data_IF_001623034399
#
_entry.id   IF_001623034399
#
_cell.length_a   1.000
_cell.length_b   1.000
_cell.length_c   1.000
_cell.angle_alpha   90.00
_cell.angle_beta   90.00
_cell.angle_gamma   90.00
#
_symmetry.space_group_name_H-M   'P 1'
#
loop_
_entity.id
_entity.type
_entity.pdbx_description
1 polymer ?
#
# COMPACT_ATOMS: atom_id res chain seq x y z
N UNK A 1 94.38 9.24 16.75
CA UNK A 1 93.82 10.65 16.10
C UNK A 1 92.69 9.95 15.66
N UNK A 2 91.46 9.64 16.09
CA UNK A 2 90.45 9.04 16.15
C UNK A 2 89.09 9.99 15.63
N UNK A 3 88.59 10.11 14.64
CA UNK A 3 87.67 10.84 13.40
C UNK A 3 86.51 10.58 13.91
N UNK A 4 85.49 11.36 15.01
CA UNK A 4 84.43 10.92 15.22
C UNK A 4 83.43 11.80 13.35
N UNK A 5 82.83 10.85 13.46
CA UNK A 5 81.86 11.39 12.32
C UNK A 5 80.28 11.35 12.85
N UNK A 6 80.09 12.65 12.92
CA UNK A 6 78.76 13.19 13.29
C UNK A 6 77.60 12.63 11.96
N UNK A 7 76.38 11.36 12.51
CA UNK A 7 75.54 11.47 11.36
C UNK A 7 74.61 12.14 11.94
N UNK A 8 74.24 13.19 11.45
CA UNK A 8 72.95 14.44 11.39
C UNK A 8 71.67 13.41 10.86
N UNK A 9 70.80 12.90 11.66
CA UNK A 9 69.35 12.16 11.33
C UNK A 9 68.36 13.44 11.44
N UNK A 10 68.40 13.60 9.78
CA UNK A 10 66.88 14.73 9.39
C UNK A 10 65.46 13.81 9.34
N UNK A 11 64.73 13.57 11.01
CA UNK A 11 63.54 13.80 10.77
C UNK A 11 62.63 14.17 9.59
N UNK A 12 62.83 14.12 8.78
CA UNK A 12 61.31 14.74 8.17
C UNK A 12 59.92 14.24 8.60
N UNK A 13 59.51 14.81 9.50
CA UNK A 13 57.96 14.59 9.77
C UNK A 13 57.11 15.21 8.72
N UNK A 14 56.63 13.76 8.54
CA UNK A 14 55.46 13.77 6.61
C UNK A 14 54.06 14.14 8.16
N UNK A 15 53.75 15.49 8.28
CA UNK A 15 52.41 15.86 8.30
C UNK A 15 51.53 15.22 6.76
N UNK A 16 50.59 14.36 7.27
CA UNK A 16 49.87 13.65 6.40
C UNK A 16 48.61 14.57 7.16
N UNK A 17 48.24 15.44 6.02
CA UNK A 17 47.44 16.07 6.55
C UNK A 17 46.07 15.46 5.84
N UNK A 18 45.35 14.59 7.12
CA UNK A 18 44.07 14.24 6.92
C UNK A 18 43.38 15.12 6.63
N UNK A 19 42.94 15.77 5.12
CA UNK A 19 41.75 16.28 4.70
C UNK A 19 40.37 15.57 5.44
N UNK A 20 40.03 15.70 6.52
CA UNK A 20 38.31 15.79 6.14
C UNK A 20 37.56 16.51 5.24
N UNK A 21 37.20 15.95 4.15
CA UNK A 21 36.64 16.72 3.31
C UNK A 21 35.02 16.23 4.03
N UNK A 22 34.67 17.67 4.78
CA UNK A 22 33.06 17.90 5.16
C UNK A 22 32.89 17.61 4.09
N UNK A 23 31.79 16.83 3.76
CA UNK A 23 30.55 16.43 2.64
C UNK A 23 29.61 17.92 2.84
N UNK A 24 29.80 18.92 1.89
CA UNK A 24 28.82 19.62 1.93
C UNK A 24 27.62 18.83 1.68
N UNK A 25 26.57 19.27 2.24
CA UNK A 25 25.35 18.53 2.16
C UNK A 25 24.74 19.29 0.71
N UNK A 26 24.17 18.04 0.14
CA UNK A 26 23.91 18.67 -1.53
C UNK A 26 22.43 19.87 -1.55
N UNK A 27 22.68 20.92 -1.97
CA UNK A 27 21.78 21.94 -2.13
C UNK A 27 21.05 21.36 -3.81
N UNK A 28 19.44 21.57 -3.49
CA UNK A 28 18.73 21.85 -5.00
C UNK A 28 17.56 23.21 -4.63
N UNK A 29 17.57 23.59 -5.45
CA UNK A 29 16.12 24.55 -5.67
C UNK A 29 15.04 24.80 -6.02
N UNK A 30 13.74 25.33 -5.49
CA UNK A 30 12.60 25.37 -5.56
C UNK A 30 11.92 26.76 -5.65
N UNK A 31 10.99 27.06 -6.68
CA UNK A 31 10.28 27.73 -6.36
C UNK A 31 8.90 27.63 -6.36
N UNK A 32 8.56 26.16 -6.35
CA UNK A 32 7.19 25.26 -5.66
C UNK A 32 7.08 24.73 -4.64
N UNK A 33 6.27 24.15 -4.02
CA UNK A 33 6.42 23.33 -2.67
C UNK A 33 6.20 22.16 -2.98
N UNK A 34 5.98 21.82 -4.07
CA UNK A 34 5.57 20.17 -4.54
C UNK A 34 6.54 19.86 -5.38
N UNK A 35 7.01 18.77 -5.00
CA UNK A 35 8.71 18.03 -5.54
C UNK A 35 7.58 16.47 -6.33
N UNK A 36 8.53 16.10 -7.41
CA UNK A 36 8.01 15.00 -7.91
C UNK A 36 9.00 13.80 -7.53
N UNK A 37 9.07 12.45 -7.57
CA UNK A 37 9.87 11.81 -6.86
C UNK A 37 9.67 10.85 -7.84
N UNK A 38 10.99 10.36 -8.57
CA UNK A 38 10.99 8.77 -9.26
C UNK A 38 11.78 7.75 -8.27
N UNK A 39 11.10 7.10 -8.12
CA UNK A 39 11.78 5.92 -7.55
C UNK A 39 11.89 4.51 -8.84
N UNK A 40 13.54 4.74 -9.13
CA UNK A 40 13.79 3.59 -10.07
C UNK A 40 13.19 4.14 -11.71
N UNK A 41 12.27 3.34 -11.95
CA UNK A 41 11.87 3.82 -13.10
C UNK A 41 10.76 4.07 -13.02
N UNK A 42 9.69 4.43 -11.89
CA UNK A 42 8.30 4.94 -11.58
C UNK A 42 8.23 6.24 -11.36
N UNK A 43 7.80 7.61 -11.50
CA UNK A 43 7.92 8.62 -11.38
C UNK A 43 5.91 8.77 -10.62
N UNK A 44 6.44 9.28 -9.47
CA UNK A 44 5.23 9.93 -8.55
C UNK A 44 5.15 11.05 -8.96
N UNK A 45 4.21 12.35 -9.82
CA UNK A 45 3.70 13.41 -9.60
C UNK A 45 3.67 14.05 -8.21
N UNK A 46 3.72 15.27 -7.61
CA UNK A 46 3.25 15.66 -6.79
C UNK A 46 3.66 15.05 -5.03
N UNK A 47 4.57 13.92 -5.19
CA UNK A 47 4.88 12.97 -4.10
C UNK A 47 5.16 13.08 -2.61
N UNK A 48 6.09 14.47 -2.54
CA UNK A 48 6.47 15.13 -1.75
C UNK A 48 6.11 16.46 -1.47
N UNK A 49 6.04 16.93 -0.16
CA UNK A 49 5.71 18.50 -0.10
C UNK A 49 6.69 18.94 0.88
N UNK A 50 7.36 20.21 0.26
CA UNK A 50 8.39 21.15 0.71
C UNK A 50 7.80 21.49 1.83
N UNK A 51 8.38 21.62 2.97
CA UNK A 51 7.78 22.13 4.56
C UNK A 51 9.57 23.02 5.29
N UNK A 52 9.34 24.03 4.96
CA UNK A 52 10.49 25.04 5.66
C UNK A 52 10.62 24.88 7.03
N UNK A 53 10.41 23.55 7.89
CA UNK A 53 10.62 23.77 9.17
C UNK A 53 12.13 23.10 9.95
N UNK A 54 12.41 23.45 10.99
CA UNK A 54 13.39 22.92 11.63
C UNK A 54 13.62 21.41 11.81
N UNK A 55 12.50 20.62 11.11
CA UNK A 55 12.35 19.35 11.54
C UNK A 55 13.37 18.56 9.97
N UNK A 56 13.70 17.57 10.60
CA UNK A 56 14.38 16.75 9.44
C UNK A 56 13.13 15.66 8.56
N UNK A 57 12.87 15.99 7.29
CA UNK A 57 11.64 15.02 6.69
C UNK A 57 12.34 13.77 5.94
N UNK A 58 11.93 12.93 6.32
CA UNK A 58 12.46 11.54 6.20
C UNK A 58 11.87 10.84 5.23
N UNK A 59 12.25 10.48 4.39
CA UNK A 59 11.69 9.79 2.70
C UNK A 59 12.19 8.37 2.84
N UNK A 60 11.55 7.28 2.87
CA UNK A 60 12.13 5.74 2.86
C UNK A 60 11.35 5.50 1.54
N UNK A 61 12.64 4.25 0.85
CA UNK A 61 12.05 3.54 -0.34
C UNK A 61 13.26 2.42 -0.61
N UNK A 62 12.60 1.30 -1.01
CA UNK A 62 12.96 0.37 -1.45
C UNK A 62 14.08 0.34 -2.76
N UNK A 63 13.75 1.66 -3.32
CA UNK A 63 14.49 1.46 -4.80
C UNK A 63 16.15 1.80 -4.52
N UNK A 64 16.65 1.34 -6.17
CA UNK A 64 18.28 1.25 -6.12
C UNK A 64 18.45 2.72 -6.16
N UNK A 65 18.15 3.44 -7.09
CA UNK A 65 18.23 5.09 -7.45
C UNK A 65 16.80 5.68 -7.39
N UNK A 66 16.59 7.19 -6.31
CA UNK A 66 15.66 7.97 -6.39
C UNK A 66 15.96 9.50 -7.01
N UNK A 67 15.33 9.75 -7.72
CA UNK A 67 15.43 11.20 -7.86
C UNK A 67 14.23 12.20 -7.20
N UNK A 68 14.96 13.47 -7.00
CA UNK A 68 13.88 14.29 -6.63
C UNK A 68 14.16 15.62 -7.55
N UNK A 69 12.69 15.69 -7.93
CA UNK A 69 12.62 16.55 -9.17
C UNK A 69 11.79 17.85 -8.53
N UNK A 70 12.28 19.16 -8.50
CA UNK A 70 11.39 20.42 -8.22
C UNK A 70 11.38 20.93 -9.47
N UNK A 71 10.56 22.13 -9.28
CA UNK A 71 10.21 22.64 -10.67
C UNK A 71 11.50 23.03 -11.64
N UNK A 72 12.50 23.56 -11.07
CA UNK A 72 13.76 23.91 -11.16
C UNK A 72 14.76 23.58 -11.58
N UNK A 73 14.83 22.14 -10.94
CA UNK A 73 16.19 21.58 -10.53
C UNK A 73 16.06 20.35 -9.93
N UNK A 74 16.74 19.34 -10.17
CA UNK A 74 16.77 17.59 -9.66
C UNK A 74 17.80 17.45 -9.07
N UNK A 75 17.75 16.48 -7.96
CA UNK A 75 18.87 15.32 -7.46
C UNK A 75 18.94 13.91 -7.15
N UNK A 76 19.90 13.07 -7.75
CA UNK A 76 19.64 11.73 -8.08
C UNK A 76 20.29 10.84 -7.19
N UNK A 77 20.37 9.65 -6.49
CA UNK A 77 20.92 9.18 -4.87
C UNK A 77 20.79 7.98 -5.70
N UNK A 78 22.14 7.10 -5.33
CA UNK A 78 22.28 5.42 -5.91
C UNK A 78 21.72 5.27 -4.35
N UNK A 79 21.06 4.34 -3.73
CA UNK A 79 20.21 4.02 -2.55
C UNK A 79 21.09 2.72 -2.14
N UNK A 80 21.78 2.90 -1.22
CA UNK A 80 22.18 1.45 -0.45
C UNK A 80 21.95 0.87 0.90
N UNK A 81 21.52 -0.02 1.15
CA UNK A 81 20.98 -0.68 2.52
C UNK A 81 22.25 0.00 3.70
N UNK A 82 21.32 0.56 5.03
CA UNK A 82 22.52 0.95 5.95
C UNK A 82 22.91 2.62 5.78
N UNK A 83 22.55 3.31 4.47
CA UNK A 83 23.39 4.18 4.51
C UNK A 83 21.93 5.70 4.41
N UNK A 84 22.14 6.48 4.89
CA UNK A 84 21.40 7.50 4.89
C UNK A 84 22.22 8.61 3.93
N UNK A 85 21.09 9.64 3.33
CA UNK A 85 21.76 10.38 2.01
C UNK A 85 20.54 11.96 2.48
N UNK A 86 21.43 13.16 3.00
CA UNK A 86 20.75 14.01 3.28
C UNK A 86 21.51 15.15 1.86
N UNK A 87 20.35 16.24 2.27
CA UNK A 87 20.23 16.78 1.23
C UNK A 87 19.17 18.07 1.74
N UNK A 88 19.06 19.03 1.22
CA UNK A 88 18.86 20.60 1.08
C UNK A 88 17.40 20.92 -0.50
N UNK A 89 16.44 21.32 0.18
CA UNK A 89 16.04 21.50 -0.54
C UNK A 89 15.27 23.11 -0.53
N UNK A 90 15.93 24.00 -1.20
CA UNK A 90 15.99 25.76 -1.06
C UNK A 90 15.45 26.23 -1.73
N UNK A 91 13.70 26.59 -1.27
CA UNK A 91 12.44 27.43 -1.48
C UNK A 91 12.84 28.77 -1.55
N UNK A 92 12.63 28.85 -2.54
CA UNK A 92 12.53 30.83 -3.44
C UNK A 92 13.85 31.73 -2.86
N UNK A 93 15.07 30.76 -2.41
CA UNK A 93 16.21 31.42 -1.87
C UNK A 93 16.51 31.58 -0.35
N UNK A 94 15.34 31.52 -0.12
CA UNK A 94 15.32 31.76 1.97
C UNK A 94 14.80 30.54 2.76
N UNK A 95 13.51 30.12 2.46
CA UNK A 95 13.34 28.89 3.00
C UNK A 95 13.95 27.79 3.00
N UNK A 96 14.50 26.71 3.56
CA UNK A 96 15.48 25.64 3.58
C UNK A 96 14.59 24.55 4.16
N UNK A 97 14.27 23.42 3.39
CA UNK A 97 14.20 22.04 3.82
C UNK A 97 14.78 20.62 3.93
N UNK A 98 14.78 20.45 4.86
CA UNK A 98 16.59 19.24 5.10
C UNK A 98 15.61 17.77 5.18
N UNK A 99 15.96 16.94 4.16
CA UNK A 99 15.25 15.82 3.93
C UNK A 99 16.76 14.83 3.63
N UNK A 100 16.19 13.77 4.12
CA UNK A 100 17.16 12.44 4.88
C UNK A 100 16.16 11.56 3.60
N UNK A 101 16.83 10.89 2.99
CA UNK A 101 16.70 9.43 2.09
C UNK A 101 17.14 8.29 3.22
N UNK A 102 16.17 7.42 3.49
CA UNK A 102 16.39 5.96 4.01
C UNK A 102 16.18 5.28 3.27
N UNK A 103 17.18 3.83 3.47
CA UNK A 103 17.24 2.56 2.77
C UNK A 103 15.64 1.72 3.45
N UNK A 104 14.68 1.71 2.99
CA UNK A 104 13.86 0.27 3.80
C UNK A 104 13.39 -0.46 2.68
N UNK A 105 13.32 -1.77 3.39
CA UNK A 105 13.39 -3.04 2.57
C UNK A 105 11.92 -3.14 2.61
N UNK A 106 11.48 -3.53 0.83
CA UNK A 106 10.45 -3.53 0.49
C UNK A 106 9.29 -4.90 1.00
N UNK A 107 7.87 -4.40 1.07
CA UNK A 107 7.37 -5.22 1.80
C UNK A 107 7.17 -6.48 1.63
N UNK A 108 7.48 -6.91 -0.63
CA UNK A 108 7.66 -8.00 -0.60
C UNK A 108 8.84 -8.40 -0.66
N UNK A 109 9.80 -8.00 -0.41
CA UNK A 109 10.66 -8.87 0.28
C UNK A 109 10.87 -9.46 1.69
N UNK A 110 10.13 -8.52 2.59
CA UNK A 110 10.12 -9.42 3.89
C UNK A 110 9.08 -10.29 3.50
N UNK A 111 7.74 -10.19 2.83
CA UNK A 111 6.90 -11.78 2.81
C UNK A 111 7.80 -12.37 1.92
N UNK A 112 8.45 -12.39 1.37
CA UNK A 112 9.68 -13.70 0.52
C UNK A 112 10.07 -14.27 1.71
N UNK A 113 11.05 -13.66 2.82
CA UNK A 113 11.61 -13.52 4.07
C UNK A 113 10.67 -14.39 5.35
N UNK A 114 9.47 -14.29 5.21
CA UNK A 114 8.32 -14.91 5.70
C UNK A 114 8.01 -16.56 5.76
N UNK A 115 8.49 -17.28 7.21
CA UNK A 115 7.77 -18.54 7.12
C UNK A 115 6.74 -18.69 6.16
N UNK A 116 6.50 -20.38 6.28
CA UNK A 116 5.56 -20.92 5.99
C UNK A 116 4.16 -20.81 6.56
N UNK A 117 2.85 -20.57 6.08
CA UNK A 117 2.27 -20.87 7.76
C UNK A 117 1.90 -22.02 8.25
N UNK A 118 1.93 -22.31 9.88
CA UNK A 118 1.68 -22.84 10.78
C UNK A 118 0.24 -23.42 9.99
N UNK A 119 0.30 -24.69 9.50
CA UNK A 119 -0.77 -25.55 8.96
C UNK A 119 -1.46 -26.70 10.67
N UNK A 120 -0.22 -26.45 11.29
CA UNK A 120 -0.26 -27.31 13.01
C UNK A 120 -0.85 -26.59 14.02
N UNK A 121 -1.94 -25.53 13.53
CA UNK A 121 -2.03 -24.84 14.89
C UNK A 121 -2.52 -25.42 15.84
N UNK A 122 -2.57 -25.34 17.09
CA UNK A 122 -2.96 -26.23 17.95
C UNK A 122 -3.75 -25.26 18.99
N UNK A 123 -4.21 -24.04 18.94
CA UNK A 123 -4.80 -23.27 19.54
C UNK A 123 -6.26 -23.30 19.62
N UNK A 124 -7.55 -23.52 20.19
CA UNK A 124 -8.03 -23.50 20.19
C UNK A 124 -8.79 -22.02 19.46
N UNK A 125 -9.31 -22.44 18.00
CA UNK A 125 -9.85 -21.45 17.59
C UNK A 125 -11.31 -21.29 17.17
N UNK A 126 -12.19 -20.18 17.89
CA UNK A 126 -13.70 -20.00 17.62
C UNK A 126 -14.16 -20.62 16.12
N UNK A 127 -15.51 -21.16 15.53
CA UNK A 127 -15.80 -21.97 14.92
C UNK A 127 -16.09 -20.46 14.22
N UNK A 128 -16.20 -20.65 13.29
CA UNK A 128 -16.73 -18.98 12.57
C UNK A 128 -18.10 -18.89 12.02
N UNK A 129 -19.41 -18.32 12.59
CA UNK A 129 -20.23 -18.40 12.23
C UNK A 129 -21.04 -17.28 11.33
N UNK A 130 -21.44 -17.82 10.31
CA UNK A 130 -21.94 -16.81 9.50
C UNK A 130 -23.39 -16.31 9.91
N UNK A 131 -23.69 -15.29 9.39
CA UNK A 131 -25.29 -14.47 9.19
C UNK A 131 -26.04 -15.39 8.56
N UNK A 132 -27.20 -15.94 8.60
CA UNK A 132 -27.98 -16.12 7.87
C UNK A 132 -28.82 -15.63 6.64
N UNK A 133 -29.46 -16.06 5.40
CA UNK A 133 -30.06 -14.83 4.55
C UNK A 133 -31.81 -14.99 5.41
N UNK A 134 -31.87 -15.24 6.20
CA UNK A 134 -32.86 -14.74 7.52
C UNK A 134 -32.59 -13.63 8.63
N UNK A 135 -31.55 -13.50 8.92
CA UNK A 135 -31.51 -12.39 9.59
C UNK A 135 -32.05 -10.96 9.04
N UNK A 136 -33.03 -10.08 9.93
CA UNK A 136 -33.97 -9.31 9.99
C UNK A 136 -32.93 -8.07 8.45
N UNK A 137 -31.76 -7.63 9.03
CA UNK A 137 -30.88 -6.60 8.77
C UNK A 137 -30.91 -7.39 7.24
N UNK A 138 -30.34 -7.97 7.23
CA UNK A 138 -29.92 -8.66 5.26
C UNK A 138 -31.42 -8.85 4.81
N UNK A 139 -32.09 -9.71 5.75
CA UNK A 139 -33.12 -8.98 4.43
C UNK A 139 -33.73 -7.74 4.17
N UNK A 140 -33.58 -7.32 5.38
CA UNK A 140 -34.31 -5.59 5.34
C UNK A 140 -33.11 -4.98 3.78
N UNK A 141 -32.01 -5.00 3.93
CA UNK A 141 -30.74 -4.87 3.04
C UNK A 141 -30.97 -5.61 1.55
N UNK A 142 -31.31 -6.92 1.39
CA UNK A 142 -31.68 -7.02 0.21
C UNK A 142 -32.42 -6.14 -0.34
N UNK A 143 -33.45 -6.22 0.27
CA UNK A 143 -35.12 -5.74 -0.26
C UNK A 143 -34.89 -3.93 -0.44
N UNK A 144 -34.62 -3.56 0.70
CA UNK A 144 -34.45 -2.09 0.73
C UNK A 144 -33.00 -1.42 -0.67
N UNK A 145 -32.77 -2.16 -1.43
CA UNK A 145 -31.36 -2.05 -1.97
C UNK A 145 -31.87 -2.97 -3.32
N UNK A 146 -32.71 -3.66 -3.59
CA UNK A 146 -33.02 -4.48 -4.77
C UNK A 146 -32.00 -5.01 -5.26
N UNK A 147 -31.78 -5.85 -4.17
CA UNK A 147 -29.99 -6.91 -4.73
C UNK A 147 -30.01 -7.89 -5.28
N UNK A 148 -30.88 -8.73 -5.31
CA UNK A 148 -31.61 -9.73 -6.46
C UNK A 148 -31.58 -9.06 -8.46
N UNK A 149 -31.83 -7.89 -8.29
CA UNK A 149 -32.00 -7.61 -9.81
C UNK A 149 -30.24 -6.76 -9.77
N UNK A 150 -29.51 -6.44 -8.75
CA UNK A 150 -28.56 -6.49 -9.33
C UNK A 150 -27.22 -6.96 -9.57
N UNK A 151 -27.30 -8.25 -8.40
CA UNK A 151 -27.20 -9.52 -8.62
C UNK A 151 -27.11 -10.29 -10.18
N UNK A 152 -28.09 -10.35 -10.61
CA UNK A 152 -28.75 -10.45 -11.83
C UNK A 152 -28.97 -12.07 -11.45
N UNK A 153 -29.58 -12.63 -12.92
CA UNK A 153 -29.77 -14.20 -12.97
C UNK A 153 -28.92 -14.95 -13.23
N UNK A 154 -27.53 -14.66 -13.96
CA UNK A 154 -26.69 -14.99 -14.08
C UNK A 154 -25.67 -16.47 -13.40
N UNK A 155 -25.03 -16.40 -13.71
CA UNK A 155 -24.27 -17.78 -12.65
C UNK A 155 -23.92 -17.21 -11.43
N UNK A 156 -22.90 -17.89 -10.03
CA UNK A 156 -22.90 -17.30 -8.90
C UNK A 156 -21.46 -16.32 -9.06
N UNK A 157 -20.57 -16.83 -10.01
CA UNK A 157 -19.53 -15.55 -10.27
C UNK A 157 -20.59 -14.12 -11.09
N UNK A 158 -21.27 -14.53 -11.91
CA UNK A 158 -21.55 -13.17 -12.24
C UNK A 158 -21.99 -12.62 -11.09
N UNK A 159 -23.08 -13.06 -10.09
CA UNK A 159 -23.70 -12.40 -9.27
C UNK A 159 -22.17 -11.58 -7.99
N UNK A 160 -21.67 -12.44 -8.26
CA UNK A 160 -20.14 -11.92 -6.86
C UNK A 160 -19.82 -10.71 -7.70
N UNK A 161 -19.43 -10.50 -8.86
CA UNK A 161 -18.73 -9.91 -9.68
C UNK A 161 -19.23 -8.76 -9.80
N UNK A 162 -21.20 -8.53 -10.34
CA UNK A 162 -22.34 -7.61 -10.29
C UNK A 162 -21.88 -6.90 -9.40
N UNK A 163 -22.29 -7.16 -7.99
CA UNK A 163 -22.07 -6.68 -6.98
C UNK A 163 -20.99 -6.23 -6.32
N UNK A 164 -20.14 -6.83 -6.60
CA UNK A 164 -18.52 -6.08 -6.56
C UNK A 164 -18.40 -4.66 -6.72
N UNK A 165 -18.79 -4.49 -8.58
CA UNK A 165 -18.75 -3.70 -9.09
C UNK A 165 -19.92 -2.72 -8.81
N UNK A 166 -20.71 -2.89 -8.67
CA UNK A 166 -22.11 -2.06 -7.76
C UNK A 166 -21.89 -1.62 -6.51
N UNK A 167 -21.26 -2.70 -5.39
CA UNK A 167 -20.36 -1.67 -4.36
C UNK A 167 -19.30 -0.74 -4.85
N UNK A 168 -18.19 -0.72 -5.41
CA UNK A 168 -17.45 0.03 -5.94
C UNK A 168 -17.80 1.41 -6.41
N UNK A 169 -18.92 1.40 -7.12
CA UNK A 169 -19.43 2.39 -7.96
C UNK A 169 -20.67 2.95 -6.87
N UNK A 170 -21.16 2.46 -5.79
CA UNK A 170 -21.68 3.26 -4.76
C UNK A 170 -21.57 4.01 -4.27
N UNK A 171 -20.32 4.52 -3.67
CA UNK A 171 -20.12 5.89 -3.14
C UNK A 171 -18.39 5.55 -3.06
N UNK A 172 -18.15 6.79 -3.39
CA UNK A 172 -16.56 7.21 -3.35
C UNK A 172 -15.59 6.41 -2.53
N UNK A 173 -14.62 6.15 -2.20
CA UNK A 173 -13.57 5.49 -1.83
C UNK A 173 -12.59 6.42 -1.17
N UNK A 174 -12.69 7.06 0.04
CA UNK A 174 -12.41 7.94 0.78
C UNK A 174 -11.16 7.36 2.12
N UNK A 175 -10.24 6.89 2.35
CA UNK A 175 -9.25 6.12 3.72
C UNK A 175 -9.42 6.89 4.41
N UNK A 176 -9.55 8.14 4.33
CA UNK A 176 -9.58 9.21 5.77
C UNK A 176 -10.91 9.30 6.37
N UNK A 177 -11.88 8.65 5.80
CA UNK A 177 -12.90 8.67 6.45
C UNK A 177 -13.35 8.06 7.40
N UNK A 178 -14.09 8.51 8.25
CA UNK A 178 -14.33 8.35 10.13
C UNK A 178 -15.20 6.86 10.46
N UNK A 179 -15.23 5.92 10.96
CA UNK A 179 -16.03 5.39 11.15
C UNK A 179 -17.03 5.90 11.60
N UNK A 180 -18.63 5.63 11.50
CA UNK A 180 -19.60 5.85 11.92
C UNK A 180 -20.11 4.82 13.17
N UNK A 181 -20.56 5.14 14.38
CA UNK A 181 -21.38 4.11 15.47
C UNK A 181 -21.87 3.00 14.60
N UNK A 182 -22.93 3.08 13.39
CA UNK A 182 -23.20 2.18 13.29
C UNK A 182 -23.24 1.47 12.31
N UNK A 183 -22.67 0.39 11.96
CA UNK A 183 -21.17 -0.13 11.44
C UNK A 183 -22.30 -1.71 10.21
N UNK A 184 -23.74 -1.39 9.99
CA UNK A 184 -23.98 -2.21 9.20
C UNK A 184 -23.96 -1.50 7.36
N UNK A 185 -24.38 -2.42 6.64
CA UNK A 185 -24.29 -2.03 5.34
C UNK A 185 -25.22 -0.71 5.14
N UNK A 186 -26.43 -1.11 5.32
CA UNK A 186 -27.44 0.32 5.41
C UNK A 186 -27.21 1.89 5.98
N UNK A 187 -26.75 1.46 7.42
CA UNK A 187 -26.42 2.69 7.90
C UNK A 187 -25.19 3.10 7.44
N UNK A 188 -24.27 2.59 7.03
CA UNK A 188 -23.31 2.96 6.78
C UNK A 188 -23.45 3.98 4.99
N UNK A 189 -24.79 3.41 4.03
CA UNK A 189 -24.66 3.97 2.98
C UNK A 189 -25.51 5.11 3.55
N UNK A 190 -26.39 4.87 4.20
CA UNK A 190 -27.00 6.34 4.39
C UNK A 190 -26.45 7.61 4.81
N UNK A 191 -25.60 7.09 5.78
CA UNK A 191 -25.09 8.52 6.57
C UNK A 191 -23.61 9.15 5.34
N UNK A 192 -23.09 8.34 4.67
CA UNK A 192 -21.89 8.49 3.67
C UNK A 192 -22.95 9.09 2.73
N UNK A 193 -24.14 8.84 2.06
CA UNK A 193 -24.91 9.75 1.65
C UNK A 193 -25.35 10.66 1.80
N UNK A 194 -26.15 10.66 3.47
CA UNK A 194 -26.61 12.21 3.95
C UNK A 194 -25.54 13.03 3.99
N UNK A 195 -24.39 12.75 4.69
CA UNK A 195 -23.11 13.37 5.19
C UNK A 195 -22.18 13.43 3.84
N UNK A 196 -22.53 13.68 2.63
CA UNK A 196 -22.11 13.73 1.00
C UNK A 196 -20.64 13.49 1.03
N UNK A 197 -20.18 12.74 1.96
CA UNK A 197 -18.25 11.93 2.26
C UNK A 197 -18.40 10.24 1.96
N UNK A 198 -17.08 10.55 0.91
CA UNK A 198 -16.81 8.91 1.17
C UNK A 198 -16.83 8.13 2.01
N UNK A 199 -16.30 6.62 1.46
CA UNK A 199 -16.36 5.77 2.57
C UNK A 199 -14.76 4.71 2.92
N UNK A 200 -14.74 4.87 3.63
CA UNK A 200 -12.79 3.66 3.79
C UNK A 200 -13.01 2.45 3.61
N UNK A 201 -12.13 1.95 2.95
CA UNK A 201 -11.84 0.76 2.55
C UNK A 201 -12.45 -0.57 3.53
N UNK A 202 -12.79 -0.13 4.81
CA UNK A 202 -13.80 -0.93 5.54
C UNK A 202 -14.77 -0.91 5.62
N UNK A 203 -15.44 0.05 5.53
CA UNK A 203 -16.66 0.78 5.40
C UNK A 203 -17.49 -0.79 4.04
N UNK A 204 -16.43 -0.18 2.76
CA UNK A 204 -16.77 -0.77 1.37
C UNK A 204 -16.79 -2.19 1.75
N UNK A 205 -15.44 -3.13 2.67
CA UNK A 205 -15.93 -4.18 2.25
C UNK A 205 -17.03 -4.83 3.19
N UNK A 206 -17.12 -4.29 4.47
CA UNK A 206 -18.47 -4.42 5.12
C UNK A 206 -20.08 -4.13 4.38
N UNK A 207 -19.66 -3.35 3.36
CA UNK A 207 -21.22 -3.33 2.64
C UNK A 207 -21.12 -4.54 1.44
N UNK A 208 -19.85 -4.80 1.00
CA UNK A 208 -19.84 -5.61 0.11
C UNK A 208 -20.05 -7.11 0.77
N UNK A 209 -19.62 -7.54 2.25
CA UNK A 209 -19.93 -9.11 2.95
C UNK A 209 -21.28 -8.96 2.82
N UNK A 210 -22.34 -7.93 3.34
CA UNK A 210 -23.26 -7.73 3.75
C UNK A 210 -24.32 -7.95 2.77
N UNK A 211 -24.01 -7.83 1.20
CA UNK A 211 -24.36 -7.77 0.05
C UNK A 211 -24.78 -9.27 -0.15
N UNK A 212 -23.80 -9.90 -0.33
CA UNK A 212 -23.27 -11.33 -0.46
C UNK A 212 -24.27 -12.11 0.51
N UNK A 213 -24.01 -12.11 2.00
CA UNK A 213 -24.43 -13.20 2.98
C UNK A 213 -25.98 -12.52 3.11
N UNK A 214 -26.67 -11.27 2.45
CA UNK A 214 -28.39 -11.71 2.20
C UNK A 214 -28.41 -12.16 1.19
N UNK A 215 -27.88 -12.75 -0.14
CA UNK A 215 -28.18 -13.42 -1.05
C UNK A 215 -27.39 -15.42 -1.08
N UNK A 216 -26.85 -15.36 0.32
CA UNK A 216 -27.08 -16.59 0.71
C UNK A 216 -25.34 -16.95 0.75
N UNK A 217 -24.50 -16.16 -0.14
CA UNK A 217 -22.88 -16.19 -0.42
C UNK A 217 -22.25 -16.39 0.43
N UNK A 218 -21.67 -17.19 1.00
CA UNK A 218 -20.31 -16.78 2.22
C UNK A 218 -19.27 -16.04 1.80
N UNK A 219 -19.32 -15.08 2.59
CA UNK A 219 -18.33 -14.34 2.91
C UNK A 219 -17.92 -13.43 4.09
N UNK A 220 -16.46 -13.07 4.19
CA UNK A 220 -15.69 -12.45 5.28
C UNK A 220 -14.80 -11.02 4.38
N UNK A 221 -15.25 -10.03 5.07
CA UNK A 221 -13.77 -9.19 5.00
C UNK A 221 -12.51 -9.56 6.11
N UNK A 222 -11.40 -9.07 5.31
CA UNK A 222 -10.24 -9.23 5.63
C UNK A 222 -9.58 -8.41 6.21
N UNK A 223 -8.85 -8.13 7.21
CA UNK A 223 -7.38 -7.00 7.09
C UNK A 223 -6.39 -7.69 6.80
N UNK A 224 -5.66 -6.74 5.99
CA UNK A 224 -4.11 -6.54 5.23
C UNK A 224 -3.37 -6.09 5.91
N UNK A 225 -2.29 -6.74 7.09
CA UNK A 225 -2.47 -5.85 8.49
C UNK A 225 -0.49 -5.71 7.63
N UNK A 226 0.29 -4.56 8.03
CA UNK A 226 1.69 -4.73 7.69
C UNK A 226 2.50 -5.35 8.86
N UNK A 227 3.42 -6.29 9.37
CA UNK A 227 4.04 -6.93 10.02
C UNK A 227 4.44 -6.05 11.21
N UNK A 228 4.84 -4.95 10.82
CA UNK A 228 5.11 -3.52 11.57
C UNK A 228 3.71 -3.16 12.22
N UNK A 229 4.05 -3.80 14.03
CA UNK A 229 2.76 -3.20 14.83
C UNK A 229 2.53 -1.59 14.99
N UNK A 230 3.49 -0.73 14.52
CA UNK A 230 2.99 0.79 14.36
C UNK A 230 2.99 1.45 13.53
N UNK A 231 2.43 0.67 12.68
CA UNK A 231 1.95 0.93 11.33
C UNK A 231 0.62 1.67 11.23
N UNK A 232 -0.06 2.48 11.04
CA UNK A 232 -1.48 2.66 11.08
C UNK A 232 -2.16 2.79 9.54
N UNK A 233 -1.56 2.48 8.77
CA UNK A 233 -2.17 1.76 7.70
C UNK A 233 -2.42 0.51 7.14
N UNK A 234 -3.53 0.20 6.76
CA UNK A 234 -4.03 -1.17 6.52
C UNK A 234 -4.89 -1.56 5.67
N UNK A 235 -4.96 -2.47 4.85
CA UNK A 235 -6.43 -2.64 3.68
C UNK A 235 -7.00 -3.60 4.44
N UNK A 236 -8.47 -3.24 3.47
CA UNK A 236 -9.63 -4.28 4.02
C UNK A 236 -10.40 -4.72 2.69
N UNK A 237 -10.28 -6.50 2.29
CA UNK A 237 -10.39 -6.93 1.25
C UNK A 237 -11.62 -7.73 1.25
N UNK A 238 -12.65 -8.35 0.77
CA UNK A 238 -13.14 -9.34 0.95
C UNK A 238 -12.58 -10.57 0.27
N UNK A 239 -12.64 -11.71 1.37
CA UNK A 239 -13.01 -13.29 0.72
C UNK A 239 -14.25 -14.10 0.65
N UNK A 240 -14.81 -14.31 -0.47
CA UNK A 240 -15.94 -14.63 -0.99
C UNK A 240 -15.77 -16.35 -1.36
N UNK A 241 -16.79 -17.38 -0.99
CA UNK A 241 -16.57 -18.65 -1.47
C UNK A 241 -17.37 -18.96 -2.33
N UNK A 242 -16.99 -19.07 -3.47
CA UNK A 242 -17.61 -20.14 -4.86
C UNK A 242 -18.11 -21.11 -4.46
N UNK A 243 -19.38 -21.69 -4.60
CA UNK A 243 -19.57 -22.92 -4.77
C UNK A 243 -19.43 -23.73 -6.22
N UNK A 244 -19.61 -22.60 -7.01
CA UNK A 244 -19.63 -23.06 -8.60
C UNK A 244 -17.12 -23.93 -8.72
N UNK A 245 -16.76 -22.89 -8.22
CA UNK A 245 -15.22 -23.29 -8.11
C UNK A 245 -14.82 -24.09 -6.52
N UNK A 246 -15.65 -24.58 -6.36
CA UNK A 246 -15.83 -25.03 -4.45
C UNK A 246 -13.95 -24.24 -3.70
N UNK A 247 -13.67 -23.14 -3.60
CA UNK A 247 -12.70 -22.24 -3.20
C UNK A 247 -12.94 -20.96 -2.70
N UNK A 248 -12.38 -20.60 -1.67
CA UNK A 248 -12.45 -18.76 -1.69
C UNK A 248 -11.48 -18.47 -2.57
N UNK A 249 -12.40 -16.92 -2.75
CA UNK A 249 -11.64 -16.05 -3.69
C UNK A 249 -11.65 -14.64 -3.39
N UNK A 250 -10.34 -13.65 -3.72
CA UNK A 250 -10.53 -12.28 -3.28
C UNK A 250 -10.79 -11.80 -4.13
N UNK A 251 -11.25 -10.45 -3.44
CA UNK A 251 -12.30 -9.30 -4.23
C UNK A 251 -12.12 -8.33 -3.28
N UNK A 252 -12.09 -6.92 -3.99
CA UNK A 252 -12.03 -6.07 -3.11
C UNK A 252 -12.63 -4.44 -4.11
N UNK A 253 -13.77 -4.26 -2.85
CA UNK A 253 -14.40 -3.41 -3.85
C UNK A 253 -13.77 -1.87 -3.62
N UNK A 254 -12.81 -1.52 -2.93
CA UNK A 254 -11.99 -0.41 -3.21
C UNK A 254 -11.92 -0.01 -4.55
N UNK A 255 -10.74 -0.67 -5.39
CA UNK A 255 -10.58 -1.02 -6.38
C UNK A 255 -11.28 -1.42 -7.79
N UNK A 256 -12.32 -2.65 -7.16
CA UNK A 256 -13.10 -3.30 -7.74
C UNK A 256 -12.13 -4.64 -8.46
N UNK A 257 -11.37 -4.93 -7.95
CA UNK A 257 -10.15 -5.67 -8.47
C UNK A 257 -10.62 -7.27 -7.98
N UNK A 258 -9.89 -8.08 -8.45
CA UNK A 258 -10.22 -9.48 -8.10
C UNK A 258 -8.28 -10.02 -8.58
N UNK A 259 -7.67 -10.98 -8.27
CA UNK A 259 -6.17 -11.60 -8.53
C UNK A 259 -6.65 -13.13 -9.08
N UNK A 260 -5.87 -12.83 -10.31
CA UNK A 260 -6.01 -14.28 -11.40
C UNK A 260 -4.90 -15.00 -11.23
N UNK A 261 -4.29 -16.07 -12.07
CA UNK A 261 -3.34 -16.90 -12.51
C UNK A 261 -2.83 -16.57 -13.86
N UNK A 262 -1.75 -17.21 -14.27
CA UNK A 262 -1.82 -16.98 -15.57
C UNK A 262 -2.62 -17.31 -16.83
N UNK A 263 -3.58 -18.61 -16.17
CA UNK A 263 -4.56 -19.18 -16.73
C UNK A 263 -6.47 -18.51 -16.82
N UNK A 264 -6.17 -17.60 -15.98
CA UNK A 264 -6.95 -16.68 -15.69
C UNK A 264 -7.83 -17.31 -14.85
N UNK A 265 -7.51 -18.63 -13.84
CA UNK A 265 -8.09 -19.09 -12.31
C UNK A 265 -8.17 -17.48 -11.35
N UNK A 266 -9.36 -17.48 -11.05
CA UNK A 266 -9.22 -16.58 -10.06
C UNK A 266 -8.90 -17.34 -8.95
N UNK A 267 -7.97 -16.69 -7.49
CA UNK A 267 -7.31 -16.84 -6.32
C UNK A 267 -7.79 -16.19 -5.16
N UNK A 268 -7.31 -17.16 -3.72
CA UNK A 268 -7.41 -16.69 -3.12
C UNK A 268 -6.71 -16.19 -2.41
N UNK A 269 -6.51 -15.13 -1.22
CA UNK A 269 -5.34 -14.56 -0.30
C UNK A 269 -4.02 -15.70 -0.43
N UNK A 270 -4.14 -16.92 0.44
CA UNK A 270 -3.42 -17.55 0.50
C UNK A 270 -2.40 -18.11 -1.00
N UNK A 271 -3.39 -18.25 -1.74
CA UNK A 271 -2.65 -18.37 -3.38
C UNK A 271 -2.03 -17.00 -3.90
N UNK A 272 -2.72 -16.28 -3.36
CA UNK A 272 -1.89 -14.69 -3.65
C UNK A 272 -0.52 -15.04 -3.18
N UNK A 273 -0.77 -15.05 -2.19
CA UNK A 273 0.79 -14.99 -1.06
C UNK A 273 1.62 -15.92 -1.59
N UNK A 274 1.39 -17.47 -1.44
CA UNK A 274 2.46 -18.47 -2.08
C UNK A 274 2.87 -17.91 -3.33
N UNK A 275 1.85 -17.35 -4.65
CA UNK A 275 2.47 -17.12 -5.71
C UNK A 275 3.28 -15.18 -5.66
N UNK A 276 3.48 -15.19 -4.76
CA UNK A 276 4.29 -13.58 -4.29
C UNK A 276 5.74 -14.14 -3.66
N UNK A 277 5.53 -15.31 -3.12
CA UNK A 277 6.80 -15.93 -2.09
C UNK A 277 7.50 -16.52 -3.33
N UNK A 278 6.85 -17.14 -3.94
CA UNK A 278 7.51 -18.10 -5.13
C UNK A 278 8.15 -17.11 -6.35
N UNK A 279 7.38 -16.36 -6.62
CA UNK A 279 7.98 -15.20 -7.87
C UNK A 279 6.92 -16.26 -8.70
N UNK A 280 5.57 -16.41 -9.20
CA UNK A 280 4.97 -17.30 -10.26
C UNK A 280 4.05 -15.78 -10.13
N UNK A 281 3.71 -15.99 -11.86
CA UNK A 281 2.91 -14.71 -11.88
C UNK A 281 1.19 -14.84 -11.40
N UNK A 282 1.30 -13.41 -11.36
CA UNK A 282 0.22 -13.19 -10.76
C UNK A 282 -0.86 -11.84 -12.16
N UNK A 283 -2.04 -11.84 -12.18
CA UNK A 283 -2.87 -11.04 -13.30
C UNK A 283 -4.09 -10.24 -12.26
N UNK A 284 -4.09 -8.79 -12.52
CA UNK A 284 -5.25 -8.28 -11.82
C UNK A 284 -5.71 -8.19 -12.95
N UNK A 285 -7.09 -7.78 -12.63
CA UNK A 285 -8.47 -7.76 -13.80
C UNK A 285 -7.73 -6.22 -14.42
N UNK A 286 -8.08 -5.96 -15.77
CA UNK A 286 -8.13 -4.98 -17.05
C UNK A 286 -8.40 -3.77 -16.05
N UNK A 287 -9.92 -3.72 -15.29
CA UNK A 287 -10.21 -2.79 -15.28
C UNK A 287 -10.68 -2.20 -13.63
N UNK A 288 -9.50 -3.17 -13.41
CA UNK A 288 -9.64 -2.78 -11.60
C UNK A 288 -8.65 -0.92 -11.54
N UNK A 289 -9.35 -0.48 -10.75
CA UNK A 289 -9.68 1.47 -10.49
C UNK A 289 -9.91 1.87 -8.94
N UNK A 290 -9.22 2.60 -8.87
CA UNK A 290 -9.38 3.83 -7.58
C UNK A 290 -10.54 4.92 -8.01
N UNK A 291 -11.90 4.95 -7.88
CA UNK A 291 -13.10 5.88 -7.70
C UNK A 291 -13.11 5.80 -9.35
N UNK A 292 -13.00 5.30 -9.99
CA UNK A 292 -13.51 5.46 -11.34
C UNK A 292 -11.93 6.61 -12.27
N UNK A 293 -11.46 6.69 -11.65
CA UNK A 293 -10.05 7.62 -11.98
C UNK A 293 -8.84 7.10 -11.88
N UNK A 294 -8.33 5.89 -11.41
CA UNK A 294 -6.85 5.71 -11.49
C UNK A 294 -6.89 4.26 -11.56
N UNK A 295 -6.70 4.13 -12.91
CA UNK A 295 -6.58 2.22 -13.37
C UNK A 295 -5.21 2.10 -12.32
N UNK A 296 -5.58 0.75 -11.99
CA UNK A 296 -4.25 0.38 -11.16
C UNK A 296 -3.49 -0.86 -11.85
N UNK A 297 -2.26 -0.61 -11.79
CA UNK A 297 -1.42 -1.50 -12.14
C UNK A 297 -1.39 -3.05 -11.13
N UNK A 298 -0.82 -3.72 -11.73
CA UNK A 298 -0.75 -5.32 -10.66
C UNK A 298 0.11 -5.01 -9.62
N UNK A 299 1.12 -3.79 -9.88
CA UNK A 299 2.50 -4.14 -9.48
C UNK A 299 2.36 -2.90 -8.21
N UNK A 300 1.21 -1.66 -8.25
CA UNK A 300 0.85 -0.71 -7.82
C UNK A 300 0.00 -1.41 -6.54
N UNK A 301 -1.26 -2.05 -7.12
CA UNK A 301 -2.20 -2.97 -6.10
C UNK A 301 -1.33 -4.12 -5.06
N UNK A 302 -0.68 -4.63 -5.26
CA UNK A 302 0.03 -5.38 -4.47
C UNK A 302 1.22 -4.90 -3.88
N UNK A 303 1.79 -3.81 -4.35
CA UNK A 303 2.69 -3.09 -3.21
C UNK A 303 2.12 -2.97 -2.08
N UNK A 304 0.63 -2.63 -1.97
CA UNK A 304 0.10 -1.71 -0.86
C UNK A 304 -0.12 -3.18 0.32
#
# INVERSE_FOLDING_TARGET
MNKIKIIVLFFALLFVRISFSQNKIPIIKATSLNVDIKDNNKLRKNAWRIVPEEKLDIYTTSAKVVTFYTDIDSISFRIKPNNKYDFIILLNGKDSARTQIKYEQSRLDILKKAGKYNYNENRFIPKFEYQTVNNPDLIRLRKDLNLDSIAGHGSELSKIFNLLYWVHNLIRHDGSSENPALKNAIDLIHICKKENRGVNCWMLATILNECYLSLGIKSRYVFCLPKETNFDDNHVINMVYSTELNKWIWVDPTFASYVMDENGNLLGIQEVRERLVSVKPLVLNADANWNREIVQSKEEYLEN
#
